data_IF_303688364178
#
_entry.id   IF_303688364178
#
_cell.length_a   1.000
_cell.length_b   1.000
_cell.length_c   1.000
_cell.angle_alpha   90.00
_cell.angle_beta   90.00
_cell.angle_gamma   90.00
#
_symmetry.space_group_name_H-M   'P 1'
#
loop_
_entity.id
_entity.type
_entity.pdbx_description
1 polymer ?
#
# COMPACT_ATOMS: atom_id res chain seq x y z
N UNK A 1 -43.63 3.72 72.73
CA UNK A 1 -43.12 4.33 71.17
C UNK A 1 -42.43 2.81 71.21
N UNK A 2 -42.70 2.12 69.97
CA UNK A 2 -42.10 0.87 69.33
C UNK A 2 -40.58 1.21 68.44
N UNK A 3 -40.33 0.91 68.78
CA UNK A 3 -38.29 1.33 68.43
C UNK A 3 -38.92 0.26 67.00
N UNK A 4 -39.25 -0.12 66.49
CA UNK A 4 -39.37 -0.62 64.75
C UNK A 4 -37.90 -0.06 64.42
N UNK A 5 -36.88 -1.06 64.34
CA UNK A 5 -35.73 -1.10 63.08
C UNK A 5 -36.07 -1.00 61.95
N UNK A 6 -35.88 -0.86 61.10
CA UNK A 6 -35.53 -0.58 59.52
C UNK A 6 -34.76 -1.54 59.44
N UNK A 7 -35.09 -2.29 58.20
CA UNK A 7 -34.56 -3.00 57.23
C UNK A 7 -33.38 -2.42 56.54
N UNK A 8 -32.36 -2.94 56.65
CA UNK A 8 -31.15 -2.75 55.58
C UNK A 8 -31.69 -2.56 54.39
N UNK A 9 -31.48 -1.81 53.32
CA UNK A 9 -31.54 -2.23 51.91
C UNK A 9 -29.99 -2.56 51.75
N UNK A 10 -29.44 -3.03 50.38
CA UNK A 10 -28.18 -2.92 49.94
C UNK A 10 -28.80 -2.49 47.94
N UNK A 11 -27.38 -1.34 47.24
CA UNK A 11 -28.38 -1.79 46.01
C UNK A 11 -27.35 -3.15 45.41
N UNK A 12 -27.78 -3.58 43.72
CA UNK A 12 -27.47 -4.06 43.36
C UNK A 12 -25.44 -4.10 42.86
N UNK A 13 -24.89 -4.84 42.97
CA UNK A 13 -23.30 -4.89 42.10
C UNK A 13 -23.19 -3.75 40.78
N UNK A 14 -22.76 -2.90 41.14
CA UNK A 14 -22.45 -2.31 39.57
C UNK A 14 -21.06 -2.20 39.64
N UNK A 15 -20.85 -2.47 37.99
CA UNK A 15 -19.19 -2.40 37.39
C UNK A 15 -18.90 -1.11 37.10
N UNK A 16 -17.81 -0.93 37.16
CA UNK A 16 -16.76 0.90 36.54
C UNK A 16 -16.25 0.27 35.99
N UNK A 17 -15.83 1.08 34.81
CA UNK A 17 -15.37 0.77 33.44
C UNK A 17 -14.06 2.18 33.31
N UNK A 18 -13.39 2.35 33.60
CA UNK A 18 -12.54 3.63 33.63
C UNK A 18 -11.40 4.06 32.45
N UNK A 19 -11.34 2.74 31.82
CA UNK A 19 -9.91 2.10 30.73
C UNK A 19 -10.30 2.53 29.74
N UNK A 20 -9.96 3.83 28.61
CA UNK A 20 -9.92 3.62 27.15
C UNK A 20 -9.43 2.77 26.59
N UNK A 21 -10.16 2.66 25.01
CA UNK A 21 -9.68 1.39 24.42
C UNK A 21 -8.36 2.25 23.54
N UNK A 22 -7.36 0.64 23.34
CA UNK A 22 -6.11 0.98 22.43
C UNK A 22 -6.01 0.42 20.95
N UNK A 23 -5.62 1.30 20.25
CA UNK A 23 -5.26 -0.01 19.08
C UNK A 23 -4.15 -1.05 19.18
N UNK A 24 -4.40 -2.03 19.39
CA UNK A 24 -3.60 -3.03 19.65
C UNK A 24 -2.50 -3.87 18.66
N UNK A 25 -3.43 -3.47 16.85
CA UNK A 25 -2.71 -3.31 16.09
C UNK A 25 -3.30 -2.88 14.84
N UNK A 26 -2.36 -1.98 13.82
CA UNK A 26 -2.45 -1.74 12.52
C UNK A 26 -1.67 -2.57 11.65
N UNK A 27 -2.31 -3.25 10.79
CA UNK A 27 -1.68 -4.15 9.72
C UNK A 27 -1.79 -3.81 8.47
N UNK A 28 -1.16 -3.95 6.99
CA UNK A 28 -1.42 -3.93 5.61
C UNK A 28 -1.23 -5.29 5.40
N UNK A 29 -2.10 -5.91 4.74
CA UNK A 29 -2.03 -7.07 3.43
C UNK A 29 -0.39 -7.08 2.08
N UNK A 30 -0.26 -5.90 2.14
CA UNK A 30 1.16 -5.50 1.27
C UNK A 30 1.81 -3.81 1.67
N UNK A 31 2.97 -3.92 1.98
CA UNK A 31 3.16 -2.54 2.12
C UNK A 31 4.79 -1.93 1.00
N UNK A 32 4.26 -2.38 -0.20
CA UNK A 32 5.15 -2.49 -1.24
C UNK A 32 4.33 -2.07 -2.33
N UNK A 33 3.52 -1.04 -2.56
CA UNK A 33 2.44 -0.87 -3.41
C UNK A 33 2.96 -0.10 -4.97
N UNK A 34 2.85 -1.11 -5.74
CA UNK A 34 2.68 -0.78 -7.50
C UNK A 34 1.27 -0.42 -8.03
N UNK A 35 1.30 0.28 -9.37
CA UNK A 35 0.23 0.48 -10.44
C UNK A 35 -0.39 -0.95 -10.24
N UNK A 36 -2.05 -0.67 -9.65
CA UNK A 36 -3.22 -1.64 -9.55
C UNK A 36 -2.92 -2.52 -8.69
N UNK A 37 -1.75 -2.39 -7.42
CA UNK A 37 -2.33 -3.32 -6.32
C UNK A 37 -2.80 -2.74 -5.34
N UNK A 38 -3.44 -3.33 -4.10
CA UNK A 38 -4.35 -2.93 -3.18
C UNK A 38 -4.14 -4.05 -1.93
N UNK A 39 -4.54 -3.08 -0.95
CA UNK A 39 -3.59 -3.71 0.60
C UNK A 39 -4.86 -3.67 1.50
N UNK A 40 -5.47 -4.91 2.38
CA UNK A 40 -5.99 -4.75 3.12
C UNK A 40 -5.66 -4.43 3.98
N UNK A 41 -6.38 -3.38 5.04
CA UNK A 41 -5.61 -3.08 6.03
C UNK A 41 -6.83 -3.13 6.98
N UNK A 42 -5.93 -3.49 8.09
CA UNK A 42 -6.28 -4.13 9.70
C UNK A 42 -6.26 -3.52 10.77
N UNK A 43 -7.24 -2.99 11.25
CA UNK A 43 -7.23 -2.07 12.70
C UNK A 43 -7.96 -3.28 14.02
N UNK A 44 -7.01 -3.51 14.90
CA UNK A 44 -7.50 -4.14 15.98
C UNK A 44 -7.27 -3.19 17.07
N UNK A 45 -8.34 -2.94 18.15
CA UNK A 45 -8.86 -2.79 19.60
C UNK A 45 -8.06 -3.69 20.69
N UNK A 46 -8.46 -3.37 21.71
CA UNK A 46 -8.12 -4.16 22.76
C UNK A 46 -9.69 -4.46 23.41
N UNK A 47 -10.31 -3.85 23.13
CA UNK A 47 -12.38 -3.89 22.81
C UNK A 47 -12.93 -3.40 22.04
N UNK A 48 -13.73 -3.64 22.29
CA UNK A 48 -15.03 -2.70 21.43
C UNK A 48 -14.98 -1.70 21.31
N UNK A 49 -14.44 -0.86 20.34
CA UNK A 49 -15.36 0.75 19.82
C UNK A 49 -16.55 1.03 19.71
N UNK A 50 -17.10 2.26 19.61
CA UNK A 50 -18.36 3.01 19.14
C UNK A 50 -17.53 4.29 18.66
N UNK A 51 -18.19 5.06 17.77
CA UNK A 51 -17.99 6.08 17.01
C UNK A 51 -16.71 5.86 16.04
N UNK A 52 -16.10 4.93 15.69
CA UNK A 52 -14.78 4.92 14.57
C UNK A 52 -15.46 4.91 13.90
N UNK A 53 -14.48 5.16 12.34
CA UNK A 53 -14.82 5.17 11.07
C UNK A 53 -13.88 5.65 10.06
N UNK A 54 -13.86 6.00 8.94
CA UNK A 54 -13.27 6.79 8.10
C UNK A 54 -12.75 7.90 8.74
N UNK A 55 -13.10 8.68 9.37
CA UNK A 55 -12.99 9.52 9.32
C UNK A 55 -11.77 9.96 10.87
N UNK A 56 -11.40 8.91 11.29
CA UNK A 56 -11.00 8.48 12.49
C UNK A 56 -9.04 8.38 11.58
N UNK A 57 -9.13 8.04 10.68
CA UNK A 57 -8.30 6.94 10.04
C UNK A 57 -7.60 7.96 8.65
N UNK A 58 -6.10 8.26 8.83
CA UNK A 58 -5.48 8.98 7.91
C UNK A 58 -4.42 8.18 7.16
N UNK A 59 -4.81 8.15 5.53
CA UNK A 59 -3.46 6.84 4.86
C UNK A 59 -3.05 8.29 3.81
N UNK A 60 -1.64 7.82 3.69
CA UNK A 60 -1.17 8.90 2.77
C UNK A 60 -1.11 8.18 1.66
N UNK A 61 -1.23 9.36 0.81
CA UNK A 61 -0.62 8.45 -1.26
C UNK A 61 -1.97 7.62 -1.31
N UNK A 62 -2.75 7.56 -0.96
CA UNK A 62 -4.02 6.78 -1.41
C UNK A 62 -5.43 7.05 -0.61
N UNK A 63 -6.33 6.27 -0.79
CA UNK A 63 -7.81 5.69 -0.77
C UNK A 63 -7.92 4.70 0.45
N UNK A 64 -8.95 4.84 1.25
CA UNK A 64 -9.14 3.53 2.03
C UNK A 64 -10.61 3.60 1.97
N UNK A 65 -10.89 2.16 1.35
CA UNK A 65 -12.56 1.96 1.64
C UNK A 65 -13.25 2.09 2.74
N UNK A 66 -14.28 1.93 2.73
CA UNK A 66 -15.20 2.42 4.37
C UNK A 66 -15.04 1.28 4.73
N UNK A 67 -14.84 1.66 6.46
CA UNK A 67 -13.69 0.24 7.19
C UNK A 67 -15.29 -0.26 7.54
N UNK A 68 -15.55 -1.80 7.77
CA UNK A 68 -16.48 -2.59 8.69
C UNK A 68 -15.93 -3.06 9.92
N UNK A 69 -16.52 -3.63 10.97
CA UNK A 69 -16.13 -4.46 11.86
C UNK A 69 -17.44 -5.48 11.82
N UNK A 70 -17.05 -6.90 11.70
CA UNK A 70 -17.82 -8.38 11.95
C UNK A 70 -17.77 -8.61 13.05
N UNK A 71 -17.04 -8.26 14.05
CA UNK A 71 -16.89 -8.57 15.63
C UNK A 71 -17.16 -7.86 16.54
N UNK A 72 -18.03 -6.69 16.07
CA UNK A 72 -19.00 -6.28 17.03
C UNK A 72 -17.87 -4.89 17.89
N UNK A 73 -17.05 -4.41 16.70
CA UNK A 73 -16.36 -3.08 16.71
C UNK A 73 -14.60 -3.52 17.43
N UNK A 74 -14.15 -4.34 17.22
CA UNK A 74 -12.98 -4.75 17.73
C UNK A 74 -12.22 -5.00 16.31
N UNK A 75 -12.22 -5.61 15.67
CA UNK A 75 -11.36 -5.67 14.21
C UNK A 75 -12.06 -4.82 13.38
N UNK A 76 -11.25 -3.81 12.31
CA UNK A 76 -12.14 -3.22 11.39
C UNK A 76 -10.87 -3.47 10.36
N UNK A 77 -11.99 -3.69 8.92
CA UNK A 77 -10.70 -3.67 7.53
C UNK A 77 -11.62 -2.65 7.09
N UNK A 78 -10.45 -2.52 6.14
CA UNK A 78 -10.88 -1.89 4.56
C UNK A 78 -9.94 -2.14 3.61
N UNK A 79 -9.81 -1.63 2.62
CA UNK A 79 -9.24 -2.12 1.32
C UNK A 79 -8.54 -0.40 0.84
N UNK A 80 -7.08 -0.77 1.35
CA UNK A 80 -6.64 0.89 0.30
C UNK A 80 -6.08 0.74 -0.27
N UNK A 81 -6.04 1.97 -1.44
CA UNK A 81 -5.98 1.30 -2.71
C UNK A 81 -4.90 2.90 -2.81
N UNK A 82 -3.88 2.58 -3.70
CA UNK A 82 -2.95 3.51 -4.28
C UNK A 82 -3.25 5.19 -4.80
N UNK A 83 -2.92 6.06 -4.59
CA UNK A 83 -2.84 6.96 -5.78
C UNK A 83 -2.19 6.66 -6.92
N UNK A 84 -2.46 7.19 -8.27
CA UNK A 84 -1.76 6.99 -9.62
C UNK A 84 -0.34 7.86 -9.86
N UNK A 85 0.45 7.58 -10.28
CA UNK A 85 1.94 8.54 -10.22
C UNK A 85 2.30 9.02 -9.50
N UNK A 86 2.56 8.38 -8.03
CA UNK A 86 3.41 8.75 -6.96
C UNK A 86 4.60 7.56 -6.79
N UNK A 87 5.22 8.43 -6.18
CA UNK A 87 6.34 7.70 -5.98
C UNK A 87 7.03 7.82 -4.57
N UNK A 88 6.56 7.39 -3.58
CA UNK A 88 7.16 7.95 -2.25
C UNK A 88 7.17 6.32 -1.39
N UNK A 89 8.24 6.80 -0.81
CA UNK A 89 9.10 5.45 0.13
C UNK A 89 8.62 5.22 1.27
N UNK A 90 8.21 6.05 1.94
CA UNK A 90 7.74 6.35 3.32
C UNK A 90 6.51 7.01 3.86
N UNK A 91 4.96 6.49 3.86
CA UNK A 91 3.91 6.54 4.48
C UNK A 91 3.34 5.81 5.84
N UNK A 92 2.40 6.32 5.60
CA UNK A 92 2.08 5.73 7.39
C UNK A 92 0.67 5.90 7.12
N UNK A 93 -0.05 5.07 8.31
CA UNK A 93 -1.32 4.63 8.50
C UNK A 93 -1.23 5.76 9.94
N UNK A 94 -2.57 6.36 9.68
CA UNK A 94 -2.35 6.82 11.83
C UNK A 94 -4.26 6.76 11.95
N UNK A 95 -4.50 6.34 13.48
CA UNK A 95 -5.40 6.46 14.04
C UNK A 95 -5.67 7.67 14.99
N UNK A 96 -7.03 8.71 15.10
CA UNK A 96 -7.01 9.82 15.57
C UNK A 96 -7.67 8.97 17.07
N UNK A 97 -7.63 9.80 17.97
CA UNK A 97 -8.29 9.79 19.51
C UNK A 97 -9.66 10.00 19.69
N UNK A 98 -10.60 10.17 18.20
CA UNK A 98 -11.90 10.34 18.56
C UNK A 98 -12.78 9.25 18.98
N UNK A 99 -12.21 8.17 18.74
CA UNK A 99 -13.11 7.09 19.06
C UNK A 99 -13.03 6.58 20.67
N UNK A 100 -14.63 5.84 21.54
CA UNK A 100 -14.25 5.72 22.95
C UNK A 100 -14.90 4.48 22.44
N UNK A 101 -14.88 3.53 24.07
CA UNK A 101 -15.54 2.00 24.16
C UNK A 101 -17.08 2.28 24.34
N UNK A 102 -17.92 1.58 25.28
CA UNK A 102 -19.20 1.15 25.54
C UNK A 102 -19.55 2.26 26.30
N UNK A 103 -18.41 2.03 27.25
CA UNK A 103 -18.62 3.12 28.87
C UNK A 103 -18.41 4.27 28.21
N UNK A 104 -18.40 4.85 27.32
CA UNK A 104 -17.73 6.60 26.80
C UNK A 104 -15.98 6.68 27.10
N UNK A 105 -15.45 6.35 27.58
CA UNK A 105 -13.96 6.32 27.66
C UNK A 105 -13.04 6.46 26.43
N UNK A 106 -12.53 7.56 26.23
CA UNK A 106 -11.98 7.84 25.37
C UNK A 106 -10.60 6.93 24.77
N UNK A 107 -10.31 6.68 23.33
CA UNK A 107 -9.46 6.33 23.17
C UNK A 107 -8.14 7.12 22.90
N UNK A 108 -6.97 6.14 22.38
CA UNK A 108 -5.48 6.71 21.98
C UNK A 108 -5.42 6.66 20.85
N UNK A 109 -4.91 7.84 20.09
CA UNK A 109 -4.12 8.09 19.09
C UNK A 109 -2.75 6.89 18.56
N UNK A 110 -2.78 5.80 16.90
CA UNK A 110 -1.70 5.41 17.33
C UNK A 110 -1.38 5.49 15.73
N UNK A 111 0.04 5.27 15.44
CA UNK A 111 1.01 5.15 13.97
C UNK A 111 0.59 3.59 13.70
N UNK A 112 0.67 3.48 12.55
CA UNK A 112 0.72 2.13 11.64
C UNK A 112 2.10 2.09 11.12
N UNK A 113 2.38 0.63 10.67
CA UNK A 113 3.96 0.48 10.04
C UNK A 113 3.94 1.50 8.67
N UNK A 114 5.00 1.84 8.44
CA UNK A 114 5.12 2.40 6.93
C UNK A 114 5.09 1.73 6.03
N UNK A 115 4.56 2.30 4.90
CA UNK A 115 4.61 0.98 3.38
C UNK A 115 4.89 2.22 2.35
N UNK A 116 5.79 1.62 1.21
CA UNK A 116 5.85 2.73 -0.05
C UNK A 116 4.90 2.44 -1.23
N UNK A 117 4.25 3.28 -1.89
CA UNK A 117 3.63 3.59 -2.84
C UNK A 117 4.77 3.87 -4.30
N UNK A 118 5.00 3.13 -5.46
CA UNK A 118 5.33 3.32 -6.67
C UNK A 118 4.49 2.99 -7.47
N UNK A 119 3.61 4.09 -7.96
CA UNK A 119 3.03 3.89 -8.98
C UNK A 119 2.81 4.89 -10.55
N UNK A 120 4.25 4.95 -10.65
CA UNK A 120 5.23 5.60 -11.89
C UNK A 120 5.48 4.55 -13.07
N UNK A 121 4.76 4.63 -13.88
CA UNK A 121 5.59 3.57 -14.95
C UNK A 121 6.91 4.10 -15.67
N UNK A 122 7.58 3.30 -15.62
CA UNK A 122 8.86 3.80 -16.07
C UNK A 122 9.11 3.75 -17.39
N UNK A 123 9.65 5.20 -17.80
CA UNK A 123 9.76 5.31 -19.15
C UNK A 123 11.06 5.31 -19.88
N UNK A 124 11.15 5.04 -21.29
CA UNK A 124 12.52 4.52 -22.02
C UNK A 124 12.93 5.47 -23.08
N UNK A 125 14.13 5.18 -23.15
CA UNK A 125 14.97 6.16 -24.35
C UNK A 125 15.49 4.83 -25.11
N UNK A 126 15.64 5.01 -26.58
CA UNK A 126 15.92 4.00 -27.43
C UNK A 126 17.43 4.85 -28.68
N UNK A 127 18.82 4.26 -28.27
CA UNK A 127 19.65 4.61 -29.26
C UNK A 127 20.25 3.56 -29.67
N UNK A 128 20.42 4.13 -31.32
CA UNK A 128 21.37 3.26 -31.68
C UNK A 128 22.82 3.43 -31.88
N UNK A 129 23.91 2.35 -32.23
CA UNK A 129 25.47 2.82 -32.16
C UNK A 129 25.74 3.19 -33.71
N UNK A 130 25.14 2.79 -34.79
CA UNK A 130 24.74 3.29 -36.17
C UNK A 130 23.50 3.40 -36.66
N UNK A 131 22.96 4.51 -37.30
CA UNK A 131 21.80 4.40 -38.17
C UNK A 131 22.12 4.38 -39.70
N UNK A 132 23.05 4.34 -40.03
CA UNK A 132 23.50 4.16 -41.54
C UNK A 132 23.99 2.50 -42.12
N UNK A 133 23.14 1.56 -41.45
CA UNK A 133 23.89 0.37 -41.72
C UNK A 133 23.92 0.06 -43.10
N UNK A 134 25.07 -0.84 -43.66
CA UNK A 134 25.27 -1.44 -45.07
C UNK A 134 25.00 -2.76 -44.80
N UNK A 135 24.83 -3.67 -46.06
CA UNK A 135 24.72 -5.00 -45.75
C UNK A 135 25.51 -6.13 -45.21
N UNK A 136 25.50 -6.85 -44.33
CA UNK A 136 26.56 -7.68 -43.62
C UNK A 136 26.69 -6.74 -41.82
N UNK A 137 26.32 -5.75 -41.88
CA UNK A 137 26.69 -4.64 -40.42
C UNK A 137 25.83 -4.91 -39.33
N UNK A 138 25.88 -4.80 -38.31
CA UNK A 138 24.97 -4.84 -36.80
C UNK A 138 24.93 -3.41 -36.14
N UNK A 139 24.11 -3.42 -35.56
CA UNK A 139 24.26 -1.94 -34.83
C UNK A 139 23.93 -2.64 -33.20
N UNK A 140 24.39 -1.91 -32.21
CA UNK A 140 24.05 -2.01 -30.72
C UNK A 140 22.95 -0.84 -30.37
N UNK A 141 21.67 -1.29 -30.44
CA UNK A 141 20.53 -1.17 -29.71
C UNK A 141 20.97 -0.62 -27.76
N UNK A 142 20.90 0.22 -27.77
CA UNK A 142 20.81 0.91 -26.00
C UNK A 142 19.44 0.88 -25.45
N UNK A 143 18.85 0.56 -24.73
CA UNK A 143 17.46 0.82 -23.97
C UNK A 143 17.69 1.37 -22.74
N UNK A 144 17.36 2.46 -22.39
CA UNK A 144 17.58 2.93 -20.79
C UNK A 144 16.06 3.34 -20.31
N UNK A 145 15.84 2.89 -19.23
CA UNK A 145 14.63 3.21 -18.55
C UNK A 145 14.90 4.34 -17.32
N UNK A 146 13.67 4.81 -16.83
CA UNK A 146 13.78 5.72 -15.92
C UNK A 146 13.72 5.10 -14.55
N UNK A 147 13.74 3.41 -14.44
CA UNK A 147 13.71 2.84 -13.42
C UNK A 147 14.16 1.07 -13.58
N UNK A 148 14.49 0.14 -13.27
CA UNK A 148 14.53 -0.93 -13.31
C UNK A 148 13.47 -1.67 -13.71
N UNK A 149 13.40 -2.27 -14.76
CA UNK A 149 12.46 -3.28 -15.70
C UNK A 149 12.50 -4.52 -15.82
N UNK A 150 11.47 -5.35 -15.21
CA UNK A 150 11.89 -7.02 -15.52
C UNK A 150 11.28 -7.78 -16.22
N UNK A 151 11.29 -8.66 -17.13
CA UNK A 151 10.78 -9.54 -17.55
C UNK A 151 10.60 -8.86 -19.79
N UNK A 152 11.27 -8.15 -19.61
CA UNK A 152 11.47 -7.53 -21.25
C UNK A 152 12.41 -8.57 -21.89
N UNK A 153 11.89 -8.82 -22.72
CA UNK A 153 12.27 -9.57 -24.11
C UNK A 153 12.14 -9.00 -25.61
N UNK A 154 13.04 -10.02 -26.89
CA UNK A 154 12.30 -8.94 -27.96
C UNK A 154 11.62 -9.04 -28.26
N UNK A 155 10.51 -9.55 -28.03
CA UNK A 155 9.00 -9.71 -28.59
C UNK A 155 8.26 -8.56 -28.16
N UNK A 156 8.72 -7.46 -27.42
CA UNK A 156 8.30 -6.30 -26.65
C UNK A 156 8.80 -5.60 -27.78
N UNK A 157 9.50 -5.00 -28.65
CA UNK A 157 9.55 -4.60 -29.70
C UNK A 157 9.49 -4.48 -31.36
N UNK A 158 8.76 -3.56 -32.06
CA UNK A 158 8.36 -3.80 -33.08
C UNK A 158 9.87 -2.94 -33.99
N UNK A 159 10.15 -3.89 -34.50
CA UNK A 159 11.19 -3.81 -35.57
C UNK A 159 11.28 -3.36 -36.99
N UNK A 160 11.08 -2.68 -37.66
CA UNK A 160 10.95 -2.29 -39.00
C UNK A 160 11.91 -2.94 -40.06
N UNK A 161 13.07 -3.30 -40.53
CA UNK A 161 13.71 -3.90 -41.38
C UNK A 161 14.93 -4.73 -40.77
N UNK A 162 14.28 -5.64 -39.69
CA UNK A 162 15.53 -6.57 -39.06
C UNK A 162 15.06 -7.15 -37.61
N UNK A 163 15.97 -7.38 -37.18
CA UNK A 163 15.41 -8.41 -36.28
C UNK A 163 16.65 -7.89 -34.84
N UNK A 164 16.14 -7.65 -34.12
CA UNK A 164 16.88 -7.91 -32.67
C UNK A 164 17.21 -9.55 -31.74
N UNK A 165 18.38 -9.24 -31.56
CA UNK A 165 18.97 -10.71 -30.63
C UNK A 165 19.51 -10.35 -29.75
N UNK A 166 20.58 -11.17 -28.74
CA UNK A 166 20.97 -10.78 -27.57
C UNK A 166 20.75 -9.96 -26.51
N UNK A 167 19.34 -9.53 -26.09
CA UNK A 167 18.82 -8.76 -25.28
C UNK A 167 19.45 -9.01 -24.04
N UNK A 168 19.91 -7.79 -23.30
CA UNK A 168 20.82 -7.95 -21.75
C UNK A 168 21.10 -6.96 -21.34
N UNK A 169 20.90 -7.38 -19.80
CA UNK A 169 21.57 -6.37 -18.72
C UNK A 169 22.27 -6.15 -17.89
N UNK A 170 22.77 -5.36 -17.56
CA UNK A 170 24.11 -6.00 -16.84
C UNK A 170 23.70 -4.68 -15.55
N UNK A 171 22.90 -3.73 -15.33
CA UNK A 171 22.52 -3.07 -14.03
C UNK A 171 21.54 -3.43 -13.39
N UNK A 172 20.83 -4.42 -13.11
CA UNK A 172 19.49 -4.95 -12.85
C UNK A 172 18.34 -4.21 -13.74
N UNK A 173 18.28 -4.20 -14.86
CA UNK A 173 17.27 -3.61 -15.40
C UNK A 173 17.11 -2.32 -15.76
N UNK A 174 17.84 -1.13 -15.85
CA UNK A 174 17.60 0.31 -16.01
C UNK A 174 18.31 0.32 -17.28
N UNK A 175 19.37 -0.83 -17.63
CA UNK A 175 19.82 -0.16 -19.06
C UNK A 175 20.25 -1.69 -19.84
N UNK A 176 19.67 -1.70 -20.77
CA UNK A 176 19.48 -3.25 -21.80
C UNK A 176 20.36 -2.83 -23.07
N UNK A 177 21.03 -3.58 -23.71
CA UNK A 177 21.32 -3.79 -25.07
C UNK A 177 21.41 -4.84 -25.47
N UNK A 178 20.82 -4.58 -26.86
CA UNK A 178 20.83 -5.80 -28.08
C UNK A 178 21.24 -5.53 -29.33
N UNK A 179 21.45 -6.49 -29.95
CA UNK A 179 21.89 -6.38 -31.36
C UNK A 179 20.94 -6.41 -32.58
N UNK A 180 20.81 -5.32 -33.23
CA UNK A 180 20.46 -5.18 -34.40
C UNK A 180 21.09 -5.60 -35.75
N UNK A 181 20.22 -6.63 -36.70
CA UNK A 181 20.49 -6.71 -37.57
C UNK A 181 19.66 -6.47 -38.95
N UNK A 182 19.77 -6.01 -39.77
CA UNK A 182 19.19 -5.35 -40.91
C UNK A 182 18.66 -7.00 -41.48
N UNK A 183 17.20 -6.80 -42.42
CA UNK A 183 17.07 -7.66 -43.08
C UNK A 183 18.22 -7.15 -44.57
N UNK A 184 18.69 -8.84 -45.31
CA UNK A 184 18.75 -8.20 -46.56
C UNK A 184 17.66 -8.38 -47.19
N UNK A 185 18.25 -7.70 -48.31
CA UNK A 185 17.38 -7.02 -49.61
C UNK A 185 17.06 -8.07 -50.84
#
# INVERSE_FOLDING_TARGET
MAGNLGSGASSANYTVETSGPVVSSITMSDTALKIGDTALVTITFSEAVTNFGNADVTVEQGTLSALSSADGGITWTGTFTPTSNIEDASNIISVANSYTDLAGNAGTAATGPSYSVDTVAPTATISLSDSALIGGETATVTISFSEAVTGLTTADFTVGSGALSNLVTSDGGVTWTATFTPSAN
#
